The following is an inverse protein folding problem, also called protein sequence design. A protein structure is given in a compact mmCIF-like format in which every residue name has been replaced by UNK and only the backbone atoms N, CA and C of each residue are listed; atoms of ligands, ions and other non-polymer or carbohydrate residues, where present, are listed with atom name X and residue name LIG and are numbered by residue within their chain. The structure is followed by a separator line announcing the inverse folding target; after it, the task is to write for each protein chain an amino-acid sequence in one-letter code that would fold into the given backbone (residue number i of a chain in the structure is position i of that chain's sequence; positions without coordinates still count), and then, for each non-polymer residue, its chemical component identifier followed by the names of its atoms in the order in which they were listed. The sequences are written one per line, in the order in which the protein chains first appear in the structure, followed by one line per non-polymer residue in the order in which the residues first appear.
data_IF_325657999666
#
_entry.id   IF_325657999666
#
_cell.length_a   1.000
_cell.length_b   1.000
_cell.length_c   1.000
_cell.angle_alpha   90.00
_cell.angle_beta   90.00
_cell.angle_gamma   90.00
#
_symmetry.space_group_name_H-M   'P 1'
#
loop_
_entity.id
_entity.type
_entity.pdbx_description
1 polymer ?
#
# COMPACT_ATOMS: atom_id res chain seq x y z
N UNK A 1 0.32 25.03 -27.66
CA UNK A 1 -0.03 23.66 -28.24
C UNK A 1 1.46 23.03 -26.90
N UNK A 2 0.18 22.34 -25.72
CA UNK A 2 1.14 21.45 -25.21
C UNK A 2 1.48 20.23 -25.26
N UNK A 3 2.27 19.83 -25.06
CA UNK A 3 3.09 18.42 -25.50
C UNK A 3 2.13 17.62 -25.68
N UNK A 4 1.03 17.34 -24.53
CA UNK A 4 -0.23 16.43 -24.32
C UNK A 4 -0.48 16.31 -25.80
N UNK A 5 -0.86 17.80 -25.88
CA UNK A 5 -1.99 17.99 -27.32
C UNK A 5 -1.28 17.57 -28.22
N UNK A 6 -0.18 18.11 -28.55
CA UNK A 6 0.56 17.88 -29.74
C UNK A 6 0.20 16.19 -29.67
N UNK A 7 1.00 15.18 -28.87
CA UNK A 7 0.76 13.81 -28.81
C UNK A 7 -0.39 12.78 -28.76
N UNK A 8 -1.54 13.51 -28.61
CA UNK A 8 -2.74 13.09 -28.99
C UNK A 8 -3.13 13.75 -30.10
N UNK A 9 -2.67 14.04 -30.64
CA UNK A 9 -2.95 14.25 -32.62
C UNK A 9 -2.29 13.56 -32.70
N UNK A 10 -1.17 13.43 -32.92
CA UNK A 10 -0.27 12.45 -33.17
C UNK A 10 -0.42 10.80 -33.15
N UNK A 11 -1.10 10.56 -31.83
CA UNK A 11 -1.58 8.94 -32.04
C UNK A 11 -2.66 9.09 -32.55
N UNK A 12 -3.62 10.30 -32.44
CA UNK A 12 -5.39 9.97 -33.26
C UNK A 12 -4.73 9.39 -34.73
N UNK A 13 -3.94 10.43 -35.20
CA UNK A 13 -3.63 10.16 -37.04
C UNK A 13 -3.00 9.11 -36.95
N UNK A 14 -2.11 8.73 -36.29
CA UNK A 14 -1.50 7.54 -36.00
C UNK A 14 -2.04 6.37 -36.48
N UNK A 15 -3.27 6.19 -35.61
CA UNK A 15 -4.55 5.32 -35.83
C UNK A 15 -5.42 5.27 -36.48
N UNK A 16 -5.67 6.15 -37.31
CA UNK A 16 -6.24 6.27 -38.48
C UNK A 16 -5.50 5.76 -39.60
N UNK A 17 -4.37 5.90 -39.72
CA UNK A 17 -3.48 5.14 -40.88
C UNK A 17 -2.99 3.88 -40.68
N UNK A 18 -2.99 3.94 -39.17
CA UNK A 18 -2.45 2.01 -39.34
C UNK A 18 -3.64 1.19 -39.65
N UNK A 19 -2.76 -0.22 -40.54
CA UNK A 19 -3.84 -1.19 -40.41
C UNK A 19 -3.54 -2.29 -39.66
N UNK A 20 -2.52 -2.04 -38.48
CA UNK A 20 -2.45 -3.16 -37.73
C UNK A 20 -3.03 -3.06 -36.21
N UNK A 21 -3.86 -4.00 -35.76
CA UNK A 21 -4.77 -4.19 -34.93
C UNK A 21 -3.89 -4.03 -33.28
N UNK A 22 -2.79 -4.58 -33.71
CA UNK A 22 -1.82 -4.84 -32.40
C UNK A 22 -1.16 -3.04 -31.88
N UNK A 23 -1.46 -2.28 -33.13
CA UNK A 23 -0.33 -1.37 -32.86
C UNK A 23 -1.70 -0.13 -32.63
N UNK A 24 -3.05 -0.41 -33.03
CA UNK A 24 -4.05 0.50 -33.13
C UNK A 24 -4.49 0.36 -31.37
N UNK A 25 -4.24 -1.14 -31.12
CA UNK A 25 -4.57 -1.30 -29.87
C UNK A 25 -3.63 -0.54 -28.16
N UNK A 26 -2.23 -0.30 -28.59
CA UNK A 26 -1.31 0.61 -28.22
C UNK A 26 -2.02 1.55 -28.07
N UNK A 27 -1.65 2.84 -29.40
CA UNK A 27 -2.12 3.69 -29.67
C UNK A 27 -3.19 4.25 -28.65
N UNK A 28 -4.37 3.31 -28.93
CA UNK A 28 -5.76 4.16 -28.40
C UNK A 28 -5.70 3.52 -26.64
N UNK A 29 -4.74 2.61 -26.35
CA UNK A 29 -4.74 2.72 -24.74
C UNK A 29 -3.54 4.29 -24.11
N UNK A 30 -2.74 4.44 -24.76
CA UNK A 30 -2.07 5.28 -24.67
C UNK A 30 -2.41 6.48 -24.76
N UNK A 31 -3.19 6.98 -26.04
CA UNK A 31 -4.48 8.31 -25.96
C UNK A 31 -5.20 8.41 -24.40
N UNK A 32 -6.05 6.97 -24.55
CA UNK A 32 -6.89 7.04 -23.33
C UNK A 32 -5.89 7.43 -21.72
N UNK A 33 -4.74 6.79 -21.56
CA UNK A 33 -4.20 7.26 -20.43
C UNK A 33 -3.41 8.93 -20.36
N UNK A 34 -3.68 9.35 -21.50
CA UNK A 34 -3.01 10.95 -21.51
C UNK A 34 -4.22 11.70 -21.34
N UNK A 35 -5.48 11.39 -21.89
CA UNK A 35 -7.01 12.02 -21.42
C UNK A 35 -7.65 11.56 -20.59
N UNK A 36 -6.94 10.67 -19.59
CA UNK A 36 -7.02 10.66 -18.08
C UNK A 36 -6.48 11.10 -17.32
N UNK A 37 -4.92 11.78 -17.65
CA UNK A 37 -4.23 12.58 -16.93
C UNK A 37 -5.05 14.03 -16.91
N UNK A 38 -5.30 14.37 -18.27
CA UNK A 38 -5.93 15.52 -18.64
C UNK A 38 -7.13 16.20 -17.37
N UNK A 39 -8.36 14.76 -17.41
CA UNK A 39 -9.26 15.00 -16.64
C UNK A 39 -9.22 14.85 -15.07
N UNK A 40 -7.97 14.30 -15.04
CA UNK A 40 -7.94 14.22 -13.21
C UNK A 40 -6.80 15.14 -13.07
N UNK A 41 -6.36 16.08 -13.50
CA UNK A 41 -6.14 17.63 -12.95
C UNK A 41 -6.70 18.51 -12.25
N UNK A 42 -7.24 18.05 -11.50
CA UNK A 42 -7.97 18.56 -10.04
C UNK A 42 -7.01 19.24 -9.66
N UNK A 43 -6.88 20.31 -8.72
CA UNK A 43 -5.65 20.92 -7.99
C UNK A 43 -5.36 20.36 -6.66
N UNK A 44 -4.23 20.35 -6.78
CA UNK A 44 -3.81 19.15 -5.53
C UNK A 44 -4.52 19.99 -3.85
N UNK A 45 -5.77 19.60 -3.63
CA UNK A 45 -6.08 19.45 -2.58
C UNK A 45 -5.89 17.78 -1.71
N UNK A 46 -4.54 18.38 -1.03
CA UNK A 46 -4.03 17.45 -0.06
C UNK A 46 -4.95 16.31 0.80
N UNK A 47 -5.57 15.34 0.62
CA UNK A 47 -6.27 14.44 0.61
C UNK A 47 -5.43 13.59 2.43
N UNK A 48 -5.24 14.60 3.27
CA UNK A 48 -4.94 14.18 4.76
C UNK A 48 -5.62 12.66 4.78
N UNK A 49 -4.85 11.34 4.86
CA UNK A 49 -6.05 10.14 5.15
C UNK A 49 -6.38 9.97 6.30
N UNK A 50 -7.87 9.66 6.73
CA UNK A 50 -8.59 9.16 7.51
C UNK A 50 -7.69 8.57 9.00
N UNK A 51 -6.67 8.63 8.58
CA UNK A 51 -5.25 8.23 9.31
C UNK A 51 -5.03 8.85 10.31
N UNK A 52 -4.26 10.22 9.14
CA UNK A 52 -4.00 11.66 9.61
C UNK A 52 -4.88 12.22 10.53
N UNK A 53 -5.99 12.97 9.80
CA UNK A 53 -6.87 12.49 11.25
C UNK A 53 -7.45 12.27 12.39
N UNK A 54 -7.29 10.92 12.48
CA UNK A 54 -7.30 10.40 13.65
C UNK A 54 -6.15 10.14 14.44
N UNK A 55 -4.99 11.14 13.85
CA UNK A 55 -3.61 10.97 15.13
C UNK A 55 -3.67 12.16 15.62
N UNK A 56 -4.21 13.07 14.60
CA UNK A 56 -4.45 14.70 15.09
C UNK A 56 -5.36 14.98 16.26
N UNK A 57 -6.31 14.41 16.22
CA UNK A 57 -7.27 14.35 17.24
C UNK A 57 -7.19 13.42 18.35
N UNK A 58 -6.04 12.55 18.50
CA UNK A 58 -5.46 11.83 19.67
C UNK A 58 -4.12 12.74 20.43
N UNK A 59 -3.52 13.95 19.37
CA UNK A 59 -2.82 14.47 19.96
C UNK A 59 -3.15 15.68 20.86
N UNK A 60 -4.56 16.14 20.03
CA UNK A 60 -5.27 16.99 20.86
C UNK A 60 -6.06 16.60 22.23
N UNK A 61 -6.27 15.11 22.37
CA UNK A 61 -6.69 14.46 23.56
C UNK A 61 -5.59 14.59 24.48
N UNK A 62 -4.26 14.12 24.25
CA UNK A 62 -3.19 13.84 24.98
C UNK A 62 -2.84 15.37 25.71
N UNK A 63 -3.16 16.55 25.35
CA UNK A 63 -2.37 17.70 25.89
C UNK A 63 -3.73 18.04 26.91
N UNK A 64 -4.92 17.56 26.68
CA UNK A 64 -5.85 17.95 27.48
C UNK A 64 -6.09 16.81 28.72
N UNK A 65 -5.30 15.91 28.71
CA UNK A 65 -5.09 14.64 29.74
C UNK A 65 -4.45 15.70 31.05
N UNK A 66 -3.52 16.45 30.75
CA UNK A 66 -2.54 16.54 31.85
C UNK A 66 -2.66 17.78 32.71
N UNK A 67 -3.87 18.55 32.04
CA UNK A 67 -4.38 19.41 32.79
C UNK A 67 -5.33 19.49 34.20
N UNK A 68 -5.88 17.77 34.32
CA UNK A 68 -6.95 17.82 34.83
C UNK A 68 -6.56 16.99 36.46
N UNK A 69 -4.74 16.51 36.45
CA UNK A 69 -4.78 15.99 37.52
C UNK A 69 -4.25 16.30 39.18
N UNK A 70 -4.62 17.70 38.82
CA UNK A 70 -4.32 18.97 40.28
C UNK A 70 -5.50 19.08 41.34
N UNK A 71 -6.56 18.43 41.05
CA UNK A 71 -7.72 18.85 41.99
C UNK A 71 -8.47 17.82 42.40
N UNK A 72 -8.08 16.96 43.50
CA UNK A 72 -8.52 16.61 44.55
C UNK A 72 -7.96 16.54 46.17
N UNK A 73 -8.06 17.22 47.09
CA UNK A 73 -7.53 17.31 48.37
C UNK A 73 -8.79 16.68 48.99
N UNK A 74 -8.70 16.19 49.80
CA UNK A 74 -9.73 15.09 50.53
C UNK A 74 -9.91 16.14 52.27
N UNK A 75 -10.94 16.52 52.72
CA UNK A 75 -11.38 17.06 54.18
C UNK A 75 -12.78 16.16 54.66
N UNK A 76 -12.09 15.49 56.03
CA UNK A 76 -12.78 14.93 57.00
C UNK A 76 -12.29 15.04 58.44
N UNK A 77 -13.18 15.69 59.60
CA UNK A 77 -12.97 15.57 60.58
C UNK A 77 -13.74 15.00 61.81
N UNK A 78 -14.05 14.13 62.35
CA UNK A 78 -14.09 14.97 63.86
C UNK A 78 -14.44 13.67 64.69
N UNK A 79 -14.51 13.32 65.61
CA UNK A 79 -14.80 12.63 67.24
C UNK A 79 -16.31 13.02 67.77
N UNK A 80 -16.38 11.72 68.85
CA UNK A 80 -17.70 11.69 69.61
C UNK A 80 -16.95 11.92 71.27
N UNK A 81 -17.76 11.75 72.02
CA UNK A 81 -17.37 11.88 73.39
C UNK A 81 -19.26 12.26 74.17
N UNK A 82 -19.64 11.58 75.24
CA UNK A 82 -20.94 11.32 75.93
C UNK A 82 -20.50 11.04 76.92
N UNK A 83 -20.64 11.87 78.57
CA UNK A 83 -20.22 10.81 79.61
C UNK A 83 -21.73 10.71 80.68
N UNK A 84 -21.79 10.49 81.27
CA UNK A 84 -22.88 10.44 82.39
C UNK A 84 -22.29 9.73 83.70
N UNK A 85 -23.47 10.94 85.09
CA UNK A 85 -23.19 10.99 85.86
C UNK A 85 -24.16 10.37 86.91
N UNK A 86 -24.49 9.54 87.99
CA UNK A 86 -25.48 9.30 89.13
C UNK A 86 -25.65 10.59 90.02
N UNK A 87 -26.96 10.21 90.99
CA UNK A 87 -26.36 9.94 92.32
C UNK A 87 -27.58 10.09 92.91
N UNK A 88 -27.66 9.35 94.00
CA UNK A 88 -29.21 9.74 95.47
C UNK A 88 -28.20 9.03 96.72
N UNK A 89 -28.46 9.68 97.89
CA UNK A 89 -27.65 9.53 98.73
C UNK A 89 -28.75 9.20 100.11
N UNK A 90 -28.81 8.33 100.80
CA UNK A 90 -29.11 8.57 102.40
C UNK A 90 -30.24 8.90 102.99
N UNK A 91 -30.43 7.93 104.51
CA UNK A 91 -31.00 8.25 105.40
C UNK A 91 -31.84 8.97 106.43
N UNK A 92 -32.68 9.07 107.38
CA UNK A 92 -32.31 8.26 108.64
C UNK A 92 -33.40 7.68 110.18
N UNK A 93 -33.35 6.56 110.37
CA UNK A 93 -33.47 6.60 112.08
C UNK A 93 -34.98 7.60 112.45
N UNK A 94 -35.61 6.86 113.58
CA UNK A 94 -36.01 7.50 115.12
C UNK A 94 -36.39 5.92 116.21
N UNK A 95 -36.19 6.30 117.49
CA UNK A 95 -36.05 5.30 118.44
C UNK A 95 -36.68 5.69 119.08
N UNK A 96 -38.12 4.80 119.85
CA UNK A 96 -38.09 4.57 121.41
C UNK A 96 -39.37 3.69 121.96
N UNK A 97 -39.07 3.21 123.23
CA UNK A 97 -39.25 2.78 124.51
C UNK A 97 -40.67 1.15 124.15
N UNK A 98 -39.79 0.73 125.33
CA UNK A 98 -40.55 -1.12 125.61
C UNK A 98 -41.56 -1.05 126.22
N UNK A 99 -41.96 -2.27 126.48
CA UNK A 99 -43.32 -3.01 127.10
C UNK A 99 -44.31 -3.34 126.30
N UNK A 100 -44.08 -3.02 124.89
CA UNK A 100 -45.13 -3.73 124.02
C UNK A 100 -44.38 -3.97 122.70
N UNK A 101 -43.28 -4.75 122.48
CA UNK A 101 -42.29 -5.11 122.15
C UNK A 101 -42.44 -6.40 120.99
N UNK A 102 -43.35 -6.92 120.96
CA UNK A 102 -43.91 -8.17 120.43
C UNK A 102 -44.38 -7.68 119.04
N UNK A 103 -45.86 -6.89 119.70
CA UNK A 103 -46.93 -6.78 118.86
C UNK A 103 -46.11 -5.71 117.79
N UNK A 104 -46.12 -4.59 118.52
CA UNK A 104 -44.84 -3.09 117.28
C UNK A 104 -43.51 -3.77 116.56
N UNK A 105 -43.09 -4.55 117.36
CA UNK A 105 -41.76 -4.69 116.50
C UNK A 105 -42.40 -6.08 115.40
N UNK A 106 -43.36 -6.68 115.54
CA UNK A 106 -43.65 -7.44 114.51
C UNK A 106 -44.40 -6.47 113.64
N UNK A 107 -45.64 -5.27 113.86
CA UNK A 107 -45.75 -4.38 112.56
C UNK A 107 -44.56 -3.52 111.84
N UNK A 108 -43.79 -3.02 113.05
CA UNK A 108 -42.52 -2.34 112.50
C UNK A 108 -41.95 -3.24 111.36
N UNK A 109 -41.46 -4.95 111.74
CA UNK A 109 -41.28 -5.67 111.44
C UNK A 109 -41.46 -6.19 109.51
N UNK A 110 -43.36 -6.35 109.81
CA UNK A 110 -43.57 -6.26 108.28
C UNK A 110 -44.02 -5.42 107.77
N UNK A 111 -43.81 -3.96 108.11
CA UNK A 111 -43.92 -2.76 107.05
C UNK A 111 -43.33 -2.67 106.58
N UNK A 112 -41.69 -3.09 107.63
CA UNK A 112 -39.98 -3.25 106.75
C UNK A 112 -40.04 -4.09 105.49
N UNK A 113 -40.73 -5.63 105.97
CA UNK A 113 -40.80 -6.19 104.81
C UNK A 113 -41.64 -6.42 103.92
N UNK A 114 -42.61 -5.28 104.01
CA UNK A 114 -43.35 -4.89 102.73
C UNK A 114 -42.05 -3.68 102.12
N UNK A 115 -42.22 -2.78 102.73
CA UNK A 115 -41.02 -2.23 101.77
C UNK A 115 -40.22 -2.27 101.44
N UNK A 116 -39.24 -3.30 101.64
CA UNK A 116 -38.13 -4.43 101.23
C UNK A 116 -38.45 -5.25 100.12
N UNK A 117 -39.75 -6.10 100.01
CA UNK A 117 -40.24 -6.52 99.06
C UNK A 117 -40.83 -5.93 97.72
N UNK A 118 -41.56 -4.45 98.16
CA UNK A 118 -42.02 -3.50 97.46
C UNK A 118 -40.34 -2.62 96.67
N UNK A 119 -39.02 -2.46 97.25
CA UNK A 119 -37.83 -2.34 96.53
C UNK A 119 -37.04 -3.10 96.05
N UNK A 120 -37.45 -4.61 96.23
CA UNK A 120 -36.67 -5.78 95.47
C UNK A 120 -37.48 -6.23 94.31
N UNK A 121 -39.38 -5.89 94.32
CA UNK A 121 -40.03 -6.26 92.89
C UNK A 121 -39.19 -4.71 91.71
N UNK A 122 -39.28 -3.68 92.98
CA UNK A 122 -38.58 -2.43 91.79
C UNK A 122 -37.31 -3.40 90.98
N UNK A 123 -36.79 -3.39 91.99
CA UNK A 123 -35.20 -4.10 91.01
C UNK A 123 -35.58 -5.18 90.28
N UNK A 124 -36.09 -6.26 90.63
CA UNK A 124 -36.50 -7.58 89.71
C UNK A 124 -36.99 -6.85 88.44
N UNK A 125 -38.11 -5.77 88.27
CA UNK A 125 -38.61 -4.96 87.02
C UNK A 125 -37.37 -4.23 86.41
N UNK A 126 -36.56 -3.43 86.88
CA UNK A 126 -35.65 -2.72 86.23
C UNK A 126 -34.80 -3.72 85.37
N UNK A 127 -34.30 -4.77 86.29
CA UNK A 127 -33.66 -5.46 85.72
C UNK A 127 -34.02 -6.18 84.82
N UNK A 128 -35.12 -6.83 84.87
CA UNK A 128 -36.47 -7.16 83.56
C UNK A 128 -35.78 -6.32 82.57
N UNK A 129 -36.48 -5.37 82.46
CA UNK A 129 -36.10 -4.21 81.38
C UNK A 129 -34.78 -3.99 80.80
N UNK A 130 -33.97 -4.15 81.46
CA UNK A 130 -32.20 -3.98 81.20
C UNK A 130 -31.76 -5.24 80.32
N UNK A 131 -32.37 -6.33 80.42
CA UNK A 131 -32.02 -7.49 80.41
C UNK A 131 -32.89 -7.47 78.91
N UNK A 132 -33.90 -7.04 79.14
CA UNK A 132 -34.82 -7.08 77.84
C UNK A 132 -34.52 -5.75 76.57
N UNK A 133 -33.49 -4.92 77.21
CA UNK A 133 -33.22 -4.03 76.16
C UNK A 133 -31.78 -4.14 75.75
N UNK A 134 -31.04 -5.23 76.50
CA UNK A 134 -29.79 -5.82 75.88
C UNK A 134 -29.92 -6.72 75.19
N UNK A 135 -31.24 -7.76 74.69
CA UNK A 135 -31.55 -8.67 74.38
C UNK A 135 -31.66 -7.77 72.93
N UNK A 136 -32.80 -6.57 73.14
CA UNK A 136 -32.90 -6.46 71.79
C UNK A 136 -31.79 -6.01 71.03
N UNK A 137 -30.95 -5.10 71.89
CA UNK A 137 -29.56 -5.02 71.16
C UNK A 137 -28.84 -5.65 70.38
N UNK A 138 -28.52 -6.88 71.36
CA UNK A 138 -27.60 -7.94 70.32
C UNK A 138 -28.74 -8.46 69.34
N UNK A 139 -29.89 -8.62 69.33
CA UNK A 139 -30.34 -9.11 68.33
C UNK A 139 -30.00 -7.65 67.14
N UNK A 140 -30.45 -6.42 67.28
CA UNK A 140 -30.38 -5.36 65.89
C UNK A 140 -28.82 -5.71 65.73
N UNK A 141 -27.41 -5.94 66.89
CA UNK A 141 -26.09 -6.28 66.27
C UNK A 141 -26.26 -7.36 65.59
N UNK A 142 -27.15 -8.55 65.80
CA UNK A 142 -26.97 -9.87 64.74
C UNK A 142 -27.42 -9.52 63.90
N UNK A 143 -28.35 -8.68 63.55
CA UNK A 143 -29.05 -8.50 61.81
C UNK A 143 -28.16 -7.44 61.38
N UNK A 144 -27.31 -6.79 62.07
CA UNK A 144 -26.54 -5.34 60.83
C UNK A 144 -25.13 -6.59 60.52
N UNK A 145 -24.43 -7.81 61.58
CA UNK A 145 -23.77 -8.40 60.84
C UNK A 145 -23.48 -9.46 60.25
N UNK A 146 -25.11 -10.06 60.12
CA UNK A 146 -25.43 -10.88 59.00
C UNK A 146 -25.88 -9.71 57.89
N UNK A 147 -26.51 -8.69 57.76
CA UNK A 147 -26.32 -7.90 56.19
C UNK A 147 -24.92 -7.39 56.04
N UNK A 148 -24.10 -6.94 56.82
CA UNK A 148 -22.78 -6.93 56.24
C UNK A 148 -22.21 -8.14 55.56
N UNK A 149 -22.26 -9.36 56.40
CA UNK A 149 -21.61 -10.49 55.91
C UNK A 149 -22.37 -10.83 54.51
N UNK A 150 -23.61 -10.59 54.33
CA UNK A 150 -24.04 -10.91 52.61
C UNK A 150 -23.73 -9.82 52.09
N UNK A 151 -23.54 -8.84 52.58
CA UNK A 151 -22.71 -7.56 51.41
C UNK A 151 -21.37 -8.08 51.12
N UNK A 152 -20.56 -8.32 51.97
CA UNK A 152 -19.08 -8.72 52.04
C UNK A 152 -19.07 -9.85 50.89
N UNK A 153 -19.29 -10.98 51.11
CA UNK A 153 -20.02 -12.00 50.16
C UNK A 153 -20.42 -12.24 48.61
N UNK A 154 -21.44 -10.19 48.45
CA UNK A 154 -21.34 -10.05 47.09
C UNK A 154 -20.40 -9.04 46.63
N UNK A 155 -19.76 -8.40 47.08
CA UNK A 155 -18.63 -7.68 47.11
C UNK A 155 -17.64 -9.15 46.49
N UNK A 156 -17.11 -10.20 47.16
CA UNK A 156 -15.83 -10.13 46.75
C UNK A 156 -16.79 -11.56 45.72
N UNK A 157 -17.51 -11.79 45.35
CA UNK A 157 -18.28 -12.51 43.96
C UNK A 157 -17.98 -11.87 42.67
N UNK A 158 -18.31 -10.05 43.27
CA UNK A 158 -17.96 -9.09 42.24
C UNK A 158 -16.57 -8.74 41.79
N UNK A 159 -15.76 -8.62 42.64
CA UNK A 159 -14.47 -8.49 42.42
C UNK A 159 -13.97 -9.67 41.62
N UNK A 160 -14.18 -10.93 42.21
CA UNK A 160 -13.34 -12.05 41.49
C UNK A 160 -13.93 -11.87 40.10
N UNK A 161 -15.20 -11.29 39.51
CA UNK A 161 -15.62 -11.10 37.93
C UNK A 161 -15.04 -10.03 37.54
N UNK A 162 -15.11 -9.26 38.31
CA UNK A 162 -13.79 -8.19 37.69
C UNK A 162 -12.21 -8.47 37.44
N UNK A 163 -11.82 -9.54 38.24
CA UNK A 163 -10.09 -10.20 38.06
C UNK A 163 -10.76 -11.06 37.17
N UNK A 164 -11.13 -11.51 37.08
CA UNK A 164 -11.80 -12.89 35.73
C UNK A 164 -11.64 -12.35 34.31
N UNK A 165 -12.10 -11.12 33.93
CA UNK A 165 -12.64 -10.17 32.73
C UNK A 165 -11.44 -9.22 32.69
N UNK A 166 -10.61 -9.04 33.52
CA UNK A 166 -9.43 -8.32 33.35
C UNK A 166 -7.84 -9.30 33.43
N UNK A 167 -7.88 -10.42 33.64
CA UNK A 167 -7.08 -11.60 33.22
C UNK A 167 -7.35 -12.25 31.41
N UNK A 168 -8.51 -12.15 31.11
CA UNK A 168 -8.91 -12.16 29.84
C UNK A 168 -8.76 -10.74 29.11
N UNK A 169 -8.95 -9.90 29.31
CA UNK A 169 -8.43 -8.73 28.33
C UNK A 169 -7.13 -8.39 28.49
N UNK A 170 -6.33 -9.08 29.34
CA UNK A 170 -4.91 -9.31 29.25
C UNK A 170 -4.29 -10.00 28.43
N UNK A 171 -4.80 -10.96 28.48
CA UNK A 171 -4.65 -11.99 27.33
C UNK A 171 -4.70 -11.98 25.78
N UNK A 172 -5.90 -11.23 26.22
CA UNK A 172 -6.46 -10.76 24.30
C UNK A 172 -5.14 -9.72 24.30
N UNK A 173 -5.17 -8.79 25.08
CA UNK A 173 -3.64 -7.74 24.86
C UNK A 173 -2.52 -8.43 24.15
N UNK A 174 -1.63 -9.48 24.99
CA UNK A 174 -1.10 -10.00 24.90
C UNK A 174 -0.90 -10.97 23.55
N UNK A 175 -2.08 -11.40 23.07
CA UNK A 175 -2.29 -11.57 22.07
C UNK A 175 -2.09 -10.92 20.85
N UNK A 176 -3.04 -9.82 20.87
CA UNK A 176 -3.10 -8.72 20.00
C UNK A 176 -1.53 -8.37 19.49
N UNK A 177 -0.58 -7.95 20.77
CA UNK A 177 0.51 -7.41 20.25
C UNK A 177 1.46 -8.41 19.92
N UNK A 178 1.46 -9.91 19.99
CA UNK A 178 2.34 -11.02 18.91
C UNK A 178 1.70 -11.03 17.54
N UNK A 179 0.85 -10.92 17.39
CA UNK A 179 0.28 -10.71 16.25
C UNK A 179 0.51 -9.34 15.29
N UNK A 180 0.52 -8.48 16.25
CA UNK A 180 1.28 -7.18 15.38
C UNK A 180 2.74 -7.35 15.15
N UNK A 181 3.56 -7.80 15.78
CA UNK A 181 4.56 -7.90 15.69
C UNK A 181 5.31 -9.04 14.41
N UNK A 182 4.14 -9.97 14.47
CA UNK A 182 4.13 -11.01 13.35
C UNK A 182 3.75 -10.13 11.91
N UNK A 183 3.14 -9.47 12.09
CA UNK A 183 2.78 -8.41 10.72
C UNK A 183 3.81 -7.31 10.52
N UNK A 184 4.07 -6.44 11.07
CA UNK A 184 5.13 -5.92 11.47
C UNK A 184 6.94 -6.92 10.55
N UNK A 185 6.76 -7.96 11.12
CA UNK A 185 7.97 -8.78 10.64
C UNK A 185 7.57 -8.57 8.99
N UNK A 186 6.43 -9.43 8.42
CA UNK A 186 6.01 -9.71 7.37
C UNK A 186 5.90 -8.58 6.34
N UNK A 187 5.43 -7.44 7.13
CA UNK A 187 5.81 -6.01 6.06
C UNK A 187 7.11 -5.96 6.06
N UNK A 188 8.00 -6.06 6.85
CA UNK A 188 9.44 -6.12 6.70
C UNK A 188 10.42 -6.80 5.81
N UNK A 189 9.51 -8.09 5.92
CA UNK A 189 10.16 -8.83 4.65
C UNK A 189 9.66 -8.79 3.38
N UNK A 190 8.64 -8.22 3.07
CA UNK A 190 7.70 -7.87 1.71
C UNK A 190 8.23 -6.52 1.50
N UNK A 191 8.96 -5.48 2.02
CA UNK A 191 9.47 -4.82 1.62
C UNK A 191 10.77 -4.93 0.78
N UNK A 192 11.72 -5.92 1.60
CA UNK A 192 12.82 -6.73 1.58
C UNK A 192 12.60 -7.17 0.05
N UNK A 193 11.67 -8.06 -0.42
CA UNK A 193 11.72 -8.85 -1.62
C UNK A 193 11.34 -7.55 -2.48
N UNK A 194 10.15 -6.73 -2.60
CA UNK A 194 9.62 -5.68 -3.44
C UNK A 194 11.19 -4.87 -3.77
N UNK A 195 12.21 -4.27 -2.79
CA UNK A 195 13.44 -3.76 -3.59
C UNK A 195 14.25 -4.78 -3.63
N UNK A 196 14.47 -5.97 -4.00
CA UNK A 196 15.06 -7.17 -4.65
C UNK A 196 14.41 -7.08 -5.73
N UNK A 197 13.13 -7.44 -5.93
CA UNK A 197 12.96 -7.38 -7.75
C UNK A 197 12.95 -5.88 -8.42
N UNK A 198 13.08 -4.74 -7.70
CA UNK A 198 12.68 -3.41 -8.63
C UNK A 198 14.32 -3.53 -8.42
N UNK A 199 15.94 -4.26 -8.39
CA UNK A 199 16.91 -3.73 -8.06
C UNK A 199 16.88 -5.12 -9.38
N UNK A 200 16.58 -6.29 -9.62
CA UNK A 200 16.50 -6.77 -10.72
C UNK A 200 15.51 -6.72 -12.16
N UNK A 201 14.22 -6.01 -11.53
CA UNK A 201 13.89 -4.93 -13.04
C UNK A 201 14.53 -4.28 -13.93
N UNK A 202 15.59 -3.10 -13.05
CA UNK A 202 16.22 -2.32 -13.52
C UNK A 202 17.59 -2.81 -14.32
N UNK A 203 18.20 -4.19 -13.94
CA UNK A 203 19.12 -5.24 -14.62
C UNK A 203 18.70 -5.81 -15.67
N UNK A 204 17.34 -6.06 -15.92
CA UNK A 204 16.55 -6.40 -16.87
C UNK A 204 16.31 -5.64 -18.23
N UNK A 205 15.83 -4.09 -17.24
CA UNK A 205 15.44 -3.12 -18.39
C UNK A 205 17.13 -2.49 -19.09
N UNK A 206 18.20 -2.43 -18.48
CA UNK A 206 19.27 -1.84 -18.69
C UNK A 206 20.03 -2.98 -19.87
N UNK A 207 19.24 -4.56 -19.75
CA UNK A 207 19.82 -5.25 -20.66
C UNK A 207 19.15 -5.21 -21.79
N UNK A 208 17.98 -5.00 -21.58
CA UNK A 208 17.03 -4.80 -22.97
C UNK A 208 17.44 -3.28 -24.24
N UNK A 209 17.58 -2.40 -23.13
CA UNK A 209 18.01 -1.15 -23.83
C UNK A 209 19.92 -1.74 -24.19
N UNK A 210 20.56 -2.49 -23.69
CA UNK A 210 21.68 -2.41 -24.46
C UNK A 210 21.44 -3.45 -25.74
N UNK A 211 20.59 -4.28 -25.42
CA UNK A 211 20.60 -4.99 -26.64
C UNK A 211 19.21 -4.56 -27.81
N UNK A 212 18.76 -3.50 -27.20
CA UNK A 212 17.85 -2.97 -28.61
C UNK A 212 19.29 -1.59 -29.35
N UNK A 213 20.10 -0.68 -28.44
CA UNK A 213 21.32 -0.04 -29.13
C UNK A 213 21.75 -1.01 -30.30
N UNK A 214 22.69 -2.12 -29.81
CA UNK A 214 22.94 -3.19 -30.61
C UNK A 214 22.30 -3.95 -31.89
N UNK A 215 21.04 -3.56 -31.57
CA UNK A 215 19.99 -4.16 -32.55
C UNK A 215 19.92 -3.05 -33.80
N UNK A 216 19.80 -1.91 -33.36
CA UNK A 216 19.85 -0.30 -34.02
C UNK A 216 21.07 -0.07 -34.68
N UNK A 217 22.17 -0.75 -34.19
CA UNK A 217 23.28 -0.90 -34.89
C UNK A 217 23.34 -1.59 -35.63
N UNK A 218 22.98 -2.65 -35.39
CA UNK A 218 22.81 -3.76 -36.98
C UNK A 218 21.99 -3.46 -38.07
N UNK A 219 20.95 -2.98 -37.50
CA UNK A 219 19.58 -2.22 -38.89
C UNK A 219 20.44 -1.06 -39.38
N UNK A 220 21.53 -0.29 -39.32
CA UNK A 220 22.10 0.65 -39.30
C UNK A 220 22.88 -0.16 -40.43
N UNK A 221 23.43 -1.39 -40.23
CA UNK A 221 24.84 -1.88 -40.93
C UNK A 221 23.96 -2.41 -42.01
N UNK A 222 22.53 -3.08 -41.85
CA UNK A 222 22.21 -3.73 -42.84
C UNK A 222 21.24 -2.97 -43.89
N UNK A 223 20.88 -1.87 -43.87
CA UNK A 223 20.46 -0.42 -44.54
C UNK A 223 21.57 0.02 -45.19
N UNK A 224 22.97 -0.03 -44.83
CA UNK A 224 24.50 0.29 -45.55
C UNK A 224 24.48 -0.29 -46.55
N UNK A 225 24.37 -1.92 -46.13
CA UNK A 225 24.61 -3.08 -46.59
C UNK A 225 23.72 -2.94 -48.33
N UNK A 226 22.14 -2.97 -47.71
CA UNK A 226 21.29 -2.91 -49.37
C UNK A 226 21.61 -1.88 -49.99
N UNK A 227 21.67 -0.60 -49.96
CA UNK A 227 22.14 0.20 -50.07
C UNK A 227 23.20 0.33 -51.21
N UNK A 228 24.28 -0.36 -50.54
CA UNK A 228 25.47 -0.78 -51.51
C UNK A 228 25.45 -1.41 -52.25
N UNK A 229 24.49 -2.68 -52.43
CA UNK A 229 23.97 -3.45 -52.89
C UNK A 229 23.04 -2.99 -54.18
N UNK A 230 22.22 -2.33 -53.87
CA UNK A 230 21.45 -1.54 -54.90
C UNK A 230 22.23 -0.68 -55.87
N UNK A 231 22.98 -0.11 -55.23
CA UNK A 231 24.16 0.71 -55.93
C UNK A 231 24.96 0.05 -57.11
N UNK A 232 25.63 -1.23 -56.54
CA UNK A 232 26.15 -2.15 -57.34
C UNK A 232 25.31 -2.71 -58.19
N UNK A 233 23.98 -3.39 -58.65
CA UNK A 233 23.28 -3.86 -59.32
C UNK A 233 22.73 -2.55 -60.16
N UNK A 234 22.50 -1.57 -59.95
CA UNK A 234 22.53 0.08 -60.87
C UNK A 234 23.40 -0.16 -62.05
N UNK A 235 24.93 -0.57 -61.47
CA UNK A 235 26.12 -0.18 -61.68
C UNK A 235 25.96 -1.55 -62.83
N UNK A 236 25.78 -2.54 -62.15
CA UNK A 236 26.12 -3.65 -63.14
C UNK A 236 24.98 -3.51 -64.86
N UNK A 237 23.82 -3.14 -64.38
CA UNK A 237 22.82 -2.78 -65.25
C UNK A 237 23.38 -2.00 -66.56
N UNK A 238 23.95 -0.64 -65.95
CA UNK A 238 24.62 0.26 -66.99
C UNK A 238 25.60 -0.32 -67.70
N UNK A 239 27.00 -1.11 -67.27
CA UNK A 239 27.24 -1.80 -67.49
C UNK A 239 27.08 -2.79 -68.69
N UNK A 240 26.10 -3.36 -68.32
CA UNK A 240 25.39 -4.08 -69.26
C UNK A 240 24.67 -3.98 -70.25
N UNK A 241 24.11 -2.52 -70.38
CA UNK A 241 23.60 -2.02 -71.42
C UNK A 241 24.48 -1.42 -72.06
N UNK A 242 25.65 -0.87 -71.83
CA UNK A 242 26.89 -0.22 -72.46
C UNK A 242 27.53 -1.28 -73.39
N UNK A 243 27.62 -2.38 -72.64
CA UNK A 243 28.20 -4.13 -73.55
C UNK A 243 27.20 -4.15 -74.77
N UNK A 244 25.84 -3.90 -74.84
CA UNK A 244 25.22 -4.40 -76.08
C UNK A 244 25.10 -3.24 -76.87
N UNK A 245 25.27 -2.21 -76.44
CA UNK A 245 25.36 -0.85 -77.60
C UNK A 245 26.81 -1.06 -78.38
N UNK A 246 27.84 -1.34 -77.46
CA UNK A 246 29.06 -1.81 -78.22
C UNK A 246 29.44 -2.75 -79.17
N UNK A 247 28.84 -3.77 -78.35
CA UNK A 247 28.24 -5.50 -79.93
C UNK A 247 27.97 -4.78 -80.96
N UNK A 248 26.66 -3.94 -80.76
CA UNK A 248 25.70 -3.46 -82.14
C UNK A 248 26.84 -2.61 -82.57
N UNK A 249 27.35 -1.82 -82.09
CA UNK A 249 28.58 -0.85 -83.02
C UNK A 249 29.69 -2.19 -83.66
N UNK A 250 30.01 -2.92 -82.68
CA UNK A 250 31.09 -3.87 -83.35
C UNK A 250 30.58 -4.79 -84.57
N UNK A 251 29.25 -4.90 -84.51
CA UNK A 251 28.73 -5.68 -85.55
C UNK A 251 28.43 -5.24 -86.74
N UNK A 252 27.94 -3.63 -86.71
CA UNK A 252 27.69 -2.93 -87.57
C UNK A 252 29.68 -2.42 -88.33
N UNK A 253 30.25 -2.53 -88.19
CA UNK A 253 31.55 -2.14 -88.30
C UNK A 253 31.62 -3.73 -88.94
N UNK A 254 31.73 -4.82 -88.71
CA UNK A 254 32.48 -5.81 -89.20
C UNK A 254 30.97 -6.08 -90.31
N UNK A 255 29.96 -5.88 -90.48
CA UNK A 255 29.24 -5.74 -91.44
C UNK A 255 29.66 -4.90 -92.72
N UNK A 256 30.13 -3.74 -92.06
CA UNK A 256 30.83 -2.34 -93.07
C UNK A 256 31.94 -2.95 -93.88
N UNK A 257 33.02 -3.71 -93.32
CA UNK A 257 34.03 -4.17 -93.68
C UNK A 257 33.75 -5.38 -94.65
N UNK A 258 33.00 -6.38 -94.36
CA UNK A 258 32.72 -7.27 -95.35
C UNK A 258 31.98 -6.89 -96.27
N UNK A 259 30.99 -5.71 -96.17
CA UNK A 259 30.62 -5.14 -98.26
C UNK A 259 31.81 -4.33 -98.03
N UNK A 260 32.83 -3.44 -97.45
CA UNK A 260 33.99 -2.36 -98.42
C UNK A 260 34.89 -3.68 -99.01
N UNK A 261 34.98 -4.94 -98.11
CA UNK A 261 36.37 -6.24 -98.95
C UNK A 261 35.34 -6.62 -100.35
N UNK A 262 34.25 -6.90 -100.00
CA UNK A 262 33.54 -7.18 -101.50
C UNK A 262 33.79 -6.75 -102.50
N UNK A 263 33.26 -5.09 -102.67
CA UNK A 263 33.38 -4.10 -103.86
C UNK A 263 34.70 -4.17 -104.00
N UNK A 264 35.52 -4.14 -103.34
CA UNK A 264 37.25 -4.06 -103.42
C UNK A 264 37.78 -5.45 -104.10
N UNK A 265 36.97 -6.53 -104.17
CA UNK A 265 37.17 -7.93 -104.48
C UNK A 265 36.42 -7.76 -106.10
N UNK A 266 35.46 -6.80 -106.20
CA UNK A 266 34.72 -6.55 -107.50
C UNK A 266 35.31 -5.53 -108.06
N UNK A 267 36.05 -4.54 -107.64
CA UNK A 267 36.87 -3.59 -108.33
C UNK A 267 38.50 -4.38 -108.81
N UNK A 268 38.79 -5.18 -108.05
CA UNK A 268 39.56 -5.90 -108.38
C UNK A 268 39.93 -6.93 -109.49
N UNK A 269 38.85 -7.80 -109.35
CA UNK A 269 38.47 -8.39 -110.65
C UNK A 269 38.06 -8.02 -112.00
N UNK A 270 37.28 -6.38 -111.84
CA UNK A 270 37.20 -5.31 -112.79
C UNK A 270 38.47 -5.18 -113.68
N UNK A 271 39.37 -4.60 -112.91
CA UNK A 271 41.19 -4.59 -113.08
C UNK A 271 41.33 -5.34 -113.81
N UNK A 272 41.73 -6.52 -113.45
CA UNK A 272 42.16 -7.54 -114.02
C UNK A 272 41.60 -8.15 -115.43
N UNK A 273 40.31 -7.74 -115.87
CA UNK A 273 40.01 -8.03 -117.07
C UNK A 273 40.00 -6.58 -118.01
N UNK A 274 40.24 -5.57 -117.36
CA UNK A 274 40.49 -4.34 -118.05
C UNK A 274 41.64 -4.25 -118.54
N UNK A 275 42.98 -4.75 -117.88
CA UNK A 275 44.16 -5.27 -117.89
C UNK A 275 44.81 -5.76 -119.10
N UNK A 276 43.36 -7.19 -119.04
CA UNK A 276 43.62 -8.04 -120.29
C UNK A 276 43.29 -7.70 -121.57
N UNK A 277 42.22 -7.20 -121.50
CA UNK A 277 41.57 -6.11 -122.52
C UNK A 277 42.72 -5.32 -123.90
N UNK A 278 43.34 -4.05 -122.40
CA UNK A 278 44.21 -3.29 -122.95
C UNK A 278 45.50 -4.45 -123.15
N UNK A 279 45.89 -5.29 -123.01
CA UNK A 279 47.05 -6.28 -123.50
C UNK A 279 46.43 -6.93 -124.62
N UNK A 280 45.51 -6.99 -124.83
CA UNK A 280 44.91 -7.79 -126.01
C UNK A 280 44.52 -6.50 -127.87
N UNK A 281 44.41 -5.60 -126.85
CA UNK A 281 44.06 -4.43 -127.78
C UNK A 281 45.94 -4.30 -128.57
N UNK A 282 46.60 -4.14 -127.45
CA UNK A 282 48.04 -3.63 -128.09
C UNK A 282 48.99 -5.04 -128.72
N UNK A 283 48.66 -5.97 -128.56
CA UNK A 283 49.11 -7.09 -129.13
C UNK A 283 48.15 -6.78 -130.83
N UNK A 284 47.07 -6.43 -130.56
CA UNK A 284 46.75 -6.27 -132.03
C UNK A 284 47.17 -5.07 -132.84
N UNK A 285 47.35 -3.73 -132.23
CA UNK A 285 47.75 -2.74 -132.87
C UNK A 285 49.30 -3.86 -133.15
N UNK A 286 50.16 -4.50 -132.21
CA UNK A 286 51.28 -4.48 -133.04
C UNK A 286 51.39 -5.38 -133.85
N UNK A 287 50.53 -6.71 -134.22
CA UNK A 287 50.50 -7.05 -135.44
C UNK A 287 50.06 -6.34 -136.28
N UNK A 288 48.95 -5.47 -136.32
CA UNK A 288 48.92 -4.47 -137.62
C UNK A 288 49.96 -3.94 -137.88
N UNK A 289 50.80 -3.28 -136.87
CA UNK A 289 51.75 -2.57 -137.33
C UNK A 289 53.26 -3.47 -138.20
N UNK A 290 53.14 -4.83 -138.22
CA UNK A 290 54.10 -5.85 -138.20
C UNK A 290 53.88 -5.69 -139.97
N UNK A 291 52.40 -6.11 -139.79
CA UNK A 291 51.51 -5.74 -141.32
C UNK A 291 51.62 -4.86 -142.48
N UNK A 292 51.95 -3.68 -141.86
CA UNK A 292 52.26 -2.30 -142.79
C UNK A 292 53.59 -2.09 -142.97
N UNK A 293 54.76 -2.66 -142.01
CA UNK A 293 55.78 -2.97 -142.68
C UNK A 293 56.52 -4.13 -143.45
#
# INVERSE_FOLDING_TARGET
MNLEETLLILFERTLESSKDDHLQTILASQAKIIQQKKENVTPVQSQTSAIQKKLQVIEKNFINQDAFKKRRKSKYDHRSNTGSQHDNEEVPTIIHDEDNQEIITDQISLQKLKSDNSKLQKQITELEYEQREKYLKNCNEMEQINKEQKLLLENDKKLNEKQRKLNQRSQLLQNKQQNLHKQEFNYYNQQQNIDECQQEQQRYDNQLNNRRDEMEKLQIKLNSFVSQLLSLQRNKNKVQCQLNVQIDAVEQLAQFILKERSNLQQDQQYLRQFKEKVLEEKKQVLQMQDQLS
#
